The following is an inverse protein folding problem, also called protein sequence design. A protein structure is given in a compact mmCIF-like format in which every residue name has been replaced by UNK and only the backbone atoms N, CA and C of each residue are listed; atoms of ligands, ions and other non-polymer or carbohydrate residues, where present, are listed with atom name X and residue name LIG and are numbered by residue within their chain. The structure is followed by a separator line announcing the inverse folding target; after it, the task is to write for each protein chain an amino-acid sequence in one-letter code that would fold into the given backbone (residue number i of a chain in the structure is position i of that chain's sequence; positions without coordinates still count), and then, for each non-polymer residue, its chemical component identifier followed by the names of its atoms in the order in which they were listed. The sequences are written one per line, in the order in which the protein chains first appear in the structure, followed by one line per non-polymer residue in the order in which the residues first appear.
data_IF_426072460128
#
_entry.id   IF_426072460128
#
_cell.length_a   1.000
_cell.length_b   1.000
_cell.length_c   1.000
_cell.angle_alpha   90.00
_cell.angle_beta   90.00
_cell.angle_gamma   90.00
#
_symmetry.space_group_name_H-M   'P 1'
#
loop_
_entity.id
_entity.type
_entity.pdbx_description
1 polymer ?
#
# COMPACT_ATOMS: atom_id res chain seq x y z
N UNK A 1 -19.12 26.64 10.16
CA UNK A 1 -18.60 24.61 10.34
C UNK A 1 -20.32 24.05 10.67
N UNK A 2 -20.30 23.20 9.02
CA UNK A 2 -21.14 22.08 9.07
C UNK A 2 -20.69 21.41 10.20
N UNK A 3 -21.06 20.34 11.04
CA UNK A 3 -20.51 19.55 11.62
C UNK A 3 -21.08 18.45 10.62
N UNK A 4 -19.63 17.46 10.44
CA UNK A 4 -19.73 16.56 9.04
C UNK A 4 -20.70 15.54 9.95
N UNK A 5 -22.11 15.65 9.97
CA UNK A 5 -22.64 14.91 10.55
C UNK A 5 -22.94 13.02 10.55
N UNK A 6 -22.61 12.67 11.54
CA UNK A 6 -22.27 10.88 11.74
C UNK A 6 -23.34 10.09 10.61
N UNK A 7 -24.40 10.61 10.48
CA UNK A 7 -25.45 9.91 9.31
C UNK A 7 -25.23 9.63 8.13
N UNK A 8 -23.76 10.24 7.68
CA UNK A 8 -23.43 9.95 6.33
C UNK A 8 -22.72 9.27 5.39
N UNK A 9 -22.31 8.14 6.66
CA UNK A 9 -21.16 7.10 6.37
C UNK A 9 -21.52 6.44 4.92
N UNK A 10 -22.66 6.36 4.49
CA UNK A 10 -23.08 5.90 3.32
C UNK A 10 -22.57 6.81 1.92
N UNK A 11 -23.51 8.62 2.32
CA UNK A 11 -23.03 9.54 1.60
C UNK A 11 -21.73 9.66 1.81
N UNK A 12 -20.68 9.65 1.82
CA UNK A 12 -19.39 9.73 1.85
C UNK A 12 -18.56 9.05 1.10
N UNK A 13 -19.07 7.23 0.85
CA UNK A 13 -18.32 6.18 0.35
C UNK A 13 -18.21 6.86 -1.28
N UNK A 14 -17.30 7.45 -1.73
CA UNK A 14 -16.95 7.62 -3.16
C UNK A 14 -16.59 6.12 -3.63
N UNK A 15 -17.66 5.73 -4.59
CA UNK A 15 -17.29 4.50 -5.10
C UNK A 15 -15.84 5.09 -6.24
N UNK A 16 -14.78 4.30 -5.97
CA UNK A 16 -13.66 3.68 -6.51
C UNK A 16 -14.39 2.99 -7.82
N UNK A 17 -14.25 3.22 -8.72
CA UNK A 17 -14.51 2.30 -10.20
C UNK A 17 -14.27 0.94 -9.75
N UNK A 18 -15.05 0.13 -10.35
CA UNK A 18 -14.76 -1.58 -10.43
C UNK A 18 -13.70 -1.75 -11.29
N UNK A 19 -13.13 -1.11 -11.77
CA UNK A 19 -11.75 -1.15 -12.94
C UNK A 19 -10.55 -0.97 -11.70
N UNK A 20 -11.08 0.00 -10.62
CA UNK A 20 -9.67 0.19 -9.68
C UNK A 20 -10.16 -1.18 -8.82
N UNK A 21 -11.28 -1.44 -8.42
CA UNK A 21 -10.81 -2.06 -6.98
C UNK A 21 -11.19 -3.60 -6.94
N UNK A 22 -11.87 -4.36 -8.45
CA UNK A 22 -12.13 -5.42 -9.18
C UNK A 22 -11.22 -6.01 -10.25
N UNK A 23 -11.27 -4.97 -11.34
CA UNK A 23 -10.56 -5.92 -12.51
C UNK A 23 -9.25 -5.44 -12.18
N UNK A 24 -8.23 -4.47 -11.79
CA UNK A 24 -7.60 -4.43 -11.59
C UNK A 24 -6.27 -5.11 -10.61
N UNK A 25 -6.88 -5.15 -9.71
CA UNK A 25 -6.33 -6.39 -8.67
C UNK A 25 -6.24 -7.54 -9.56
N UNK A 26 -7.29 -8.18 -9.79
CA UNK A 26 -7.53 -9.49 -10.60
C UNK A 26 -6.50 -9.71 -11.89
N UNK A 27 -6.52 -8.63 -12.70
CA UNK A 27 -5.59 -8.59 -13.46
C UNK A 27 -4.19 -8.49 -13.30
N UNK A 28 -3.71 -7.54 -12.64
CA UNK A 28 -2.07 -7.96 -12.02
C UNK A 28 -2.08 -10.05 -11.22
N UNK A 29 -3.30 -10.55 -10.70
CA UNK A 29 -3.08 -11.73 -10.32
C UNK A 29 -2.70 -12.58 -11.77
N UNK A 30 -3.76 -12.42 -12.27
CA UNK A 30 -3.26 -13.22 -13.90
C UNK A 30 -2.15 -12.88 -14.36
N UNK A 31 -1.79 -11.13 -14.71
CA UNK A 31 -0.35 -11.22 -15.45
C UNK A 31 1.10 -11.73 -14.75
N UNK A 32 0.55 -11.75 -13.17
CA UNK A 32 1.52 -11.94 -12.66
C UNK A 32 1.58 -13.94 -12.37
N UNK A 33 0.95 -14.79 -12.66
CA UNK A 33 0.38 -16.53 -12.63
C UNK A 33 1.21 -16.50 -14.67
N UNK A 34 0.89 -15.40 -15.30
CA UNK A 34 0.85 -15.94 -16.67
C UNK A 34 2.59 -15.67 -16.56
N UNK A 35 2.86 -14.49 -16.22
CA UNK A 35 4.73 -14.44 -16.19
C UNK A 35 5.09 -15.60 -15.46
N UNK A 36 5.03 -15.96 -14.45
CA UNK A 36 5.82 -17.44 -13.94
C UNK A 36 5.57 -18.33 -14.48
N UNK A 37 4.15 -18.89 -15.30
CA UNK A 37 4.49 -20.33 -16.16
C UNK A 37 4.60 -20.32 -17.47
N UNK A 38 4.64 -18.73 -17.98
CA UNK A 38 4.57 -18.81 -18.80
C UNK A 38 5.99 -18.67 -20.01
N UNK A 39 6.56 -17.85 -18.92
CA UNK A 39 7.88 -17.54 -19.39
C UNK A 39 8.87 -18.40 -18.30
N UNK A 40 10.43 -18.90 -19.31
CA UNK A 40 11.57 -19.54 -19.10
C UNK A 40 11.77 -18.79 -17.22
N UNK A 41 12.10 -19.65 -16.35
CA UNK A 41 12.29 -19.60 -15.08
C UNK A 41 13.09 -18.78 -14.81
N UNK A 42 14.78 -18.68 -15.76
CA UNK A 42 15.89 -17.63 -15.75
C UNK A 42 14.97 -16.40 -16.39
N UNK A 43 14.18 -16.10 -17.34
CA UNK A 43 13.62 -14.91 -17.29
C UNK A 43 12.60 -14.29 -16.67
N UNK A 44 11.61 -15.42 -16.06
CA UNK A 44 10.84 -14.92 -14.74
C UNK A 44 11.71 -14.00 -13.95
N UNK A 45 12.74 -14.87 -12.81
CA UNK A 45 13.77 -14.33 -12.29
C UNK A 45 13.94 -13.03 -12.77
N UNK A 46 14.57 -12.56 -13.92
CA UNK A 46 15.21 -11.27 -14.23
C UNK A 46 14.05 -10.17 -14.09
N UNK A 47 12.26 -10.66 -14.03
CA UNK A 47 11.55 -9.97 -13.46
C UNK A 47 11.59 -9.24 -12.17
N UNK A 48 12.66 -10.30 -11.16
CA UNK A 48 12.23 -9.51 -9.75
C UNK A 48 13.98 -9.02 -9.82
N UNK A 49 14.69 -9.06 -10.44
CA UNK A 49 16.24 -8.26 -10.03
C UNK A 49 16.02 -6.75 -9.79
N UNK A 50 16.86 -6.38 -8.89
CA UNK A 50 17.24 -5.03 -8.73
C UNK A 50 16.94 -4.03 -9.99
N UNK A 51 15.93 -2.73 -9.82
CA UNK A 51 15.47 -2.26 -11.01
C UNK A 51 14.42 -3.23 -11.66
N UNK A 52 14.43 -4.01 -11.48
CA UNK A 52 13.55 -4.76 -12.64
C UNK A 52 12.30 -4.13 -12.74
N UNK A 53 11.14 -4.86 -13.61
CA UNK A 53 9.74 -4.41 -13.88
C UNK A 53 8.67 -4.44 -13.04
N UNK A 54 9.19 -4.99 -12.23
CA UNK A 54 7.98 -5.00 -10.81
C UNK A 54 8.51 -4.29 -9.94
N UNK A 55 9.62 -3.75 -9.32
CA UNK A 55 10.19 -2.42 -8.50
C UNK A 55 10.08 -0.95 -9.11
N UNK A 56 10.05 -0.97 -10.59
CA UNK A 56 9.42 0.35 -11.05
C UNK A 56 8.01 0.65 -11.32
N UNK A 57 7.43 -0.79 -11.20
CA UNK A 57 5.78 -0.54 -11.01
C UNK A 57 5.55 -0.33 -9.58
N UNK A 58 6.12 -1.47 -8.52
CA UNK A 58 6.29 -0.32 -7.16
C UNK A 58 5.99 0.99 -7.00
N UNK A 59 7.31 1.14 -7.48
CA UNK A 59 7.66 2.52 -7.14
C UNK A 59 6.72 3.50 -7.87
N UNK A 60 6.23 3.34 -9.38
CA UNK A 60 5.17 3.92 -9.88
C UNK A 60 4.39 3.95 -8.93
N UNK A 61 3.47 3.30 -8.38
CA UNK A 61 2.37 2.89 -7.52
C UNK A 61 2.52 4.26 -6.09
N UNK A 62 2.91 4.05 -5.35
CA UNK A 62 3.71 4.22 -4.29
C UNK A 62 3.47 6.01 -4.72
N UNK A 63 4.30 6.39 -5.78
CA UNK A 63 4.81 7.52 -5.81
C UNK A 63 3.15 8.62 -6.27
N UNK A 64 2.38 7.23 -7.12
CA UNK A 64 1.29 8.03 -7.33
C UNK A 64 0.25 7.86 -6.03
N UNK A 65 0.47 7.59 -4.70
CA UNK A 65 -0.48 7.30 -3.82
C UNK A 65 0.40 8.36 -3.20
N UNK A 66 1.91 9.15 -2.89
CA UNK A 66 2.21 10.20 -2.53
C UNK A 66 1.63 11.48 -2.81
N UNK A 67 1.76 11.79 -4.66
CA UNK A 67 0.98 12.35 -5.32
C UNK A 67 -0.59 12.91 -4.27
N UNK A 68 -1.42 11.63 -4.14
CA UNK A 68 -2.79 11.95 -3.98
C UNK A 68 -2.57 12.02 -2.49
N UNK A 69 -2.07 11.26 -1.41
CA UNK A 69 -1.95 11.85 -0.26
C UNK A 69 -1.65 13.26 -0.05
N UNK A 70 -0.42 13.95 -0.67
CA UNK A 70 0.03 15.52 -1.05
C UNK A 70 -1.23 16.57 -1.25
N UNK A 71 -1.59 16.05 -2.55
CA UNK A 71 -2.98 16.64 -2.78
C UNK A 71 -4.33 16.70 -1.34
N UNK A 72 -4.69 15.93 -0.87
CA UNK A 72 -5.36 15.99 0.17
C UNK A 72 -4.77 16.64 1.57
N UNK A 73 -4.00 17.24 1.81
CA UNK A 73 -3.77 18.15 2.96
C UNK A 73 -4.54 19.14 2.74
N UNK A 74 -4.01 19.95 1.72
CA UNK A 74 -4.89 21.30 1.78
C UNK A 74 -6.29 21.42 2.14
N UNK A 75 -7.05 20.14 1.35
CA UNK A 75 -8.41 20.07 1.74
C UNK A 75 -8.97 19.50 3.11
N UNK A 76 -7.95 18.48 3.50
CA UNK A 76 -8.31 18.47 5.16
C UNK A 76 -7.96 18.99 6.10
N UNK A 77 -7.03 20.55 6.10
CA UNK A 77 -6.80 21.09 6.77
C UNK A 77 -7.99 22.14 6.52
N UNK A 78 -8.62 21.86 5.81
CA UNK A 78 -9.72 23.50 5.95
C UNK A 78 -11.31 22.88 6.62
N UNK A 79 -11.19 21.27 6.71
CA UNK A 79 -12.34 20.58 6.90
C UNK A 79 -12.45 19.83 8.16
N UNK A 80 -10.85 19.69 8.65
CA UNK A 80 -10.60 18.12 9.03
C UNK A 80 -10.55 18.83 10.65
N UNK A 81 -10.82 17.54 12.00
CA UNK A 81 -10.36 17.74 13.07
C UNK A 81 -8.92 17.59 13.41
N UNK A 82 -7.85 17.84 14.57
CA UNK A 82 -6.81 17.53 14.68
C UNK A 82 -6.42 16.02 14.72
N UNK A 83 -6.97 15.33 14.78
CA UNK A 83 -7.21 13.73 13.89
C UNK A 83 -6.84 13.25 12.96
N UNK A 84 -7.88 14.34 12.10
CA UNK A 84 -7.66 14.23 10.62
C UNK A 84 -6.38 14.89 9.91
N UNK A 85 -6.21 16.28 10.16
CA UNK A 85 -5.16 16.20 9.95
C UNK A 85 -3.43 15.84 10.26
N UNK A 86 -3.47 14.96 11.94
CA UNK A 86 -2.53 14.37 12.02
C UNK A 86 -2.37 12.66 10.89
N UNK A 87 -3.98 12.67 10.58
CA UNK A 87 -3.53 11.40 10.04
C UNK A 87 -3.21 11.42 8.89
N UNK A 88 -3.71 12.34 7.71
CA UNK A 88 -3.37 12.85 6.60
C UNK A 88 -1.83 13.05 6.22
N UNK A 89 -0.82 13.38 7.60
CA UNK A 89 -0.02 13.90 7.44
C UNK A 89 0.91 12.17 8.05
N UNK A 90 0.31 11.69 8.75
CA UNK A 90 1.44 10.11 8.66
C UNK A 90 1.30 9.38 7.35
N UNK A 91 -0.01 9.73 6.56
CA UNK A 91 -0.06 8.87 5.43
C UNK A 91 0.45 9.64 4.10
N UNK A 92 0.85 10.85 4.15
CA UNK A 92 1.51 11.52 3.39
C UNK A 92 3.35 11.09 3.66
N UNK A 93 3.70 11.28 5.12
CA UNK A 93 4.85 10.89 5.35
C UNK A 93 5.26 9.38 5.08
N UNK A 94 4.93 8.16 5.60
CA UNK A 94 4.16 6.98 5.17
C UNK A 94 4.62 6.76 3.38
N UNK A 95 3.90 7.55 2.83
CA UNK A 95 4.06 6.94 1.35
C UNK A 95 5.32 8.07 0.98
N UNK A 96 5.69 9.17 1.42
CA UNK A 96 7.12 9.33 1.45
C UNK A 96 8.31 8.72 1.52
N UNK A 97 8.19 8.15 2.38
CA UNK A 97 9.47 7.55 3.36
C UNK A 97 9.27 6.04 2.20
N UNK A 98 8.11 5.56 2.01
CA UNK A 98 8.29 4.02 1.43
C UNK A 98 8.89 4.68 -0.25
N UNK A 99 7.98 5.47 -0.72
CA UNK A 99 8.72 5.42 -2.50
C UNK A 99 10.35 5.94 -2.24
N UNK A 100 10.90 6.79 -0.95
CA UNK A 100 12.30 7.43 -0.87
C UNK A 100 12.62 5.97 -0.53
N UNK A 101 12.55 4.75 0.33
CA UNK A 101 13.11 4.23 0.51
C UNK A 101 13.13 2.69 -1.25
N UNK A 102 12.10 2.95 -2.07
CA UNK A 102 12.22 2.08 -2.88
C UNK A 102 13.12 2.91 -4.23
N UNK A 103 13.40 4.10 -3.95
CA UNK A 103 14.37 5.06 -5.24
C UNK A 103 15.88 5.15 -4.88
N UNK A 104 16.25 4.73 -3.69
CA UNK A 104 16.83 4.66 -2.28
C UNK A 104 17.44 6.40 -2.45
N UNK A 105 16.76 6.77 -1.66
CA UNK A 105 16.77 8.50 -1.61
C UNK A 105 16.55 9.28 -2.51
N UNK A 106 16.49 9.14 -4.03
CA UNK A 106 16.71 9.31 -5.39
C UNK A 106 18.76 8.70 -6.40
N UNK A 107 18.85 7.96 -5.12
CA UNK A 107 20.02 7.05 -5.52
C UNK A 107 20.12 6.81 -7.20
N UNK A 108 18.49 6.00 -7.25
CA UNK A 108 18.72 5.12 -8.87
C UNK A 108 17.86 6.37 -9.98
N UNK A 109 18.23 7.23 -9.65
CA UNK A 109 17.49 8.71 -10.58
C UNK A 109 18.64 9.39 -10.76
N UNK A 110 19.37 9.56 -10.19
CA UNK A 110 20.51 10.43 -9.70
C UNK A 110 22.19 10.17 -10.35
N UNK A 111 21.81 8.52 -9.88
CA UNK A 111 23.07 8.22 -10.05
C UNK A 111 24.57 8.27 -8.94
N UNK A 112 24.03 9.23 -7.96
CA UNK A 112 25.12 8.97 -6.56
C UNK A 112 25.32 8.15 -6.33
N UNK A 113 26.84 7.93 -5.47
CA UNK A 113 27.44 6.80 -4.31
C UNK A 113 26.98 6.53 -3.51
N UNK A 114 26.60 5.41 -2.33
CA UNK A 114 26.50 5.55 -1.33
C UNK A 114 27.88 6.09 -0.70
N UNK A 115 27.72 6.68 0.62
CA UNK A 115 28.99 6.83 1.46
C UNK A 115 30.01 5.99 1.71
N UNK A 116 31.18 5.82 1.91
CA UNK A 116 31.88 4.73 2.26
C UNK A 116 31.62 3.60 3.12
N UNK A 117 31.12 4.26 4.53
CA UNK A 117 30.53 3.93 5.28
C UNK A 117 29.37 4.13 5.48
N UNK A 118 28.22 4.28 4.26
CA UNK A 118 26.85 3.80 4.81
C UNK A 118 26.85 2.46 3.65
N UNK A 119 27.60 2.54 2.74
CA UNK A 119 28.08 1.32 1.67
C UNK A 119 28.51 -0.25 2.56
N UNK A 120 29.51 0.41 3.44
CA UNK A 120 29.65 -0.98 4.50
C UNK A 120 28.76 -1.58 5.41
N UNK A 121 27.46 -0.86 5.55
CA UNK A 121 26.33 -1.58 6.28
C UNK A 121 24.90 -1.85 5.37
N UNK A 122 24.97 -1.31 3.82
CA UNK A 122 24.12 -1.60 3.81
C UNK A 122 24.58 -2.35 2.61
N UNK A 123 23.51 -3.65 2.07
CA UNK A 123 23.77 -4.57 1.82
C UNK A 123 23.66 -4.79 0.05
N UNK A 124 23.30 -3.58 0.03
CA UNK A 124 22.84 -3.43 -1.61
C UNK A 124 23.65 -2.29 -1.89
N UNK A 125 24.52 -1.34 -1.08
CA UNK A 125 25.34 -0.32 -1.37
C UNK A 125 24.64 0.28 -2.21
N UNK A 126 23.36 0.98 -0.92
CA UNK A 126 22.64 2.24 -1.55
C UNK A 126 22.17 2.88 -0.43
N UNK A 127 21.31 3.92 -0.33
CA UNK A 127 21.17 5.46 0.31
C UNK A 127 19.94 4.91 1.05
N UNK A 128 19.15 3.92 1.27
CA UNK A 128 18.06 3.36 1.74
C UNK A 128 18.57 3.17 2.69
N UNK A 129 17.13 2.91 3.84
CA UNK A 129 17.61 2.47 5.05
C UNK A 129 17.26 0.67 5.65
N UNK A 130 15.92 0.30 4.74
CA UNK A 130 15.19 -1.14 4.40
C UNK A 130 16.57 -2.35 4.23
N UNK A 131 18.06 -1.35 3.33
CA UNK A 131 19.08 -2.72 3.14
C UNK A 131 20.17 -2.46 3.92
N UNK A 132 20.20 -1.77 5.53
CA UNK A 132 20.73 -1.92 6.37
C UNK A 132 20.68 -2.63 7.66
N UNK A 133 19.28 -3.32 7.90
CA UNK A 133 18.65 -4.84 8.55
C UNK A 133 17.87 -5.80 8.78
N UNK A 134 17.97 -6.21 8.82
CA UNK A 134 16.15 -6.90 8.65
C UNK A 134 15.28 -5.79 9.62
N UNK A 135 15.40 -5.54 10.38
CA UNK A 135 14.37 -4.83 11.12
C UNK A 135 13.85 -3.87 10.54
N UNK A 136 14.92 -3.34 9.65
CA UNK A 136 14.20 -2.26 8.90
C UNK A 136 13.75 -2.20 7.81
N UNK A 137 13.72 -3.44 7.34
CA UNK A 137 13.16 -4.44 6.39
C UNK A 137 11.52 -4.60 6.53
N UNK A 138 11.58 -5.48 7.70
CA UNK A 138 10.31 -6.37 7.97
C UNK A 138 9.45 -5.05 8.79
N UNK A 139 9.74 -4.59 9.90
CA UNK A 139 9.34 -4.01 10.58
C UNK A 139 8.10 -2.98 10.01
N UNK A 140 8.48 -2.06 9.19
CA UNK A 140 7.66 -1.06 8.24
C UNK A 140 6.64 -1.84 7.41
N UNK A 141 7.12 -2.97 6.77
CA UNK A 141 6.38 -3.58 6.30
C UNK A 141 5.10 -4.43 7.24
N UNK A 142 5.45 -4.87 8.10
CA UNK A 142 4.26 -5.54 9.03
C UNK A 142 3.47 -4.64 9.09
N UNK A 143 3.84 -3.52 9.91
CA UNK A 143 3.26 -2.46 9.75
C UNK A 143 2.19 -1.45 8.91
N UNK A 144 2.33 -1.95 7.73
CA UNK A 144 1.72 -1.75 6.83
C UNK A 144 0.53 -3.17 6.35
N UNK A 145 0.81 -4.22 6.78
CA UNK A 145 0.25 -5.30 6.68
C UNK A 145 -0.78 -5.47 7.40
N UNK A 146 -0.43 -5.63 8.76
CA UNK A 146 -1.48 -5.06 9.57
C UNK A 146 -2.46 -3.78 9.46
N UNK A 147 -2.05 -2.97 8.48
CA UNK A 147 -2.95 -2.01 8.26
C UNK A 147 -3.96 -2.83 7.30
N UNK A 148 -3.08 -3.54 5.95
CA UNK A 148 -4.16 -4.16 5.29
C UNK A 148 -5.22 -4.91 5.23
N UNK A 149 -5.08 -5.67 6.61
CA UNK A 149 -5.78 -6.19 7.42
C UNK A 149 -7.09 -6.07 8.21
N UNK A 150 -6.79 -5.25 8.96
CA UNK A 150 -7.51 -4.44 9.91
C UNK A 150 -8.02 -3.46 8.98
N UNK A 151 -7.71 -2.76 8.40
CA UNK A 151 -8.34 -2.00 7.43
C UNK A 151 -9.33 -2.19 5.99
N UNK A 152 -8.88 -3.25 5.51
CA UNK A 152 -9.22 -3.85 4.37
C UNK A 152 -10.09 -5.03 4.27
N UNK A 153 -10.13 -6.03 5.67
CA UNK A 153 -11.15 -7.29 5.95
C UNK A 153 -11.60 -6.20 7.11
N UNK A 154 -11.13 -6.62 8.25
CA UNK A 154 -11.66 -6.40 9.76
C UNK A 154 -12.87 -5.13 9.89
N UNK A 155 -12.70 -4.08 9.39
CA UNK A 155 -12.98 -2.90 9.74
C UNK A 155 -14.18 -3.06 8.67
N UNK A 156 -14.40 -3.15 7.24
CA UNK A 156 -15.66 -3.57 6.63
C UNK A 156 -16.55 -4.60 7.37
N UNK A 157 -15.92 -6.05 7.84
CA UNK A 157 -16.85 -6.47 8.16
C UNK A 157 -17.45 -6.32 9.56
N UNK A 158 -16.89 -5.65 10.03
CA UNK A 158 -17.19 -4.86 11.23
C UNK A 158 -18.39 -3.97 11.33
N UNK A 159 -18.16 -2.96 10.26
CA UNK A 159 -19.08 -2.04 9.50
C UNK A 159 -20.46 -2.97 9.16
N UNK A 160 -20.54 -4.00 8.60
CA UNK A 160 -21.74 -5.23 7.87
C UNK A 160 -22.38 -5.44 9.72
N UNK A 161 -21.31 -6.22 10.15
CA UNK A 161 -22.23 -6.87 10.86
C UNK A 161 -22.07 -6.96 12.57
N UNK A 162 -21.14 -5.86 12.75
CA UNK A 162 -21.20 -5.40 13.95
C UNK A 162 -20.85 -3.57 14.61
N UNK A 163 -21.49 -2.78 13.93
CA UNK A 163 -21.03 -1.42 13.43
C UNK A 163 -20.87 -0.91 14.75
N UNK A 164 -21.79 -1.47 15.77
CA UNK A 164 -21.88 -0.89 17.48
C UNK A 164 -20.26 -0.62 17.89
N UNK A 165 -19.53 -1.79 17.37
CA UNK A 165 -18.02 -1.97 17.79
C UNK A 165 -17.24 -0.97 17.30
N UNK A 166 -17.12 -0.01 16.34
CA UNK A 166 -16.26 0.30 15.64
C UNK A 166 -16.47 2.23 16.68
N UNK A 167 -15.72 2.71 16.88
CA UNK A 167 -15.77 4.24 17.47
C UNK A 167 -16.05 4.99 16.31
N UNK A 168 -17.21 5.68 16.13
CA UNK A 168 -17.79 6.79 15.49
C UNK A 168 -16.90 8.26 15.44
N UNK A 169 -16.05 8.37 16.13
CA UNK A 169 -14.73 9.41 16.02
C UNK A 169 -13.95 9.03 14.75
N UNK A 170 -13.38 7.86 14.63
CA UNK A 170 -12.80 7.50 13.24
C UNK A 170 -13.50 7.10 12.22
N UNK A 171 -14.97 7.43 12.31
CA UNK A 171 -15.52 6.87 10.68
C UNK A 171 -15.18 7.45 9.68
N UNK A 172 -14.59 8.80 9.01
CA UNK A 172 -13.81 9.44 8.47
C UNK A 172 -12.60 8.58 7.48
N UNK A 173 -11.72 8.11 8.71
CA UNK A 173 -10.59 7.15 8.00
C UNK A 173 -11.01 5.90 8.12
N UNK A 174 -12.40 5.09 7.92
CA UNK A 174 -12.17 3.70 7.62
C UNK A 174 -12.56 3.76 6.15
N UNK A 175 -11.81 2.67 5.96
CA UNK A 175 -11.52 2.16 4.46
C UNK A 175 -13.00 1.98 4.16
N UNK A 176 -13.12 1.58 2.36
CA UNK A 176 -14.39 1.53 1.95
C UNK A 176 -14.21 -0.20 1.75
N UNK A 177 -15.36 -0.82 2.20
CA UNK A 177 -15.63 -2.17 1.58
C UNK A 177 -14.94 -3.14 0.21
N UNK A 178 -15.11 -1.89 -0.76
CA UNK A 178 -14.21 -1.97 -2.21
C UNK A 178 -12.90 -2.22 -2.23
N UNK A 179 -12.28 -2.32 -1.10
CA UNK A 179 -11.05 -2.96 -0.79
C UNK A 179 -10.09 -4.40 -0.42
N UNK A 180 -12.09 -4.64 -0.01
CA UNK A 180 -11.67 -5.90 0.72
C UNK A 180 -11.05 -6.92 -0.26
N UNK A 181 -11.02 -7.23 -1.70
CA UNK A 181 -10.71 -7.95 -2.61
C UNK A 181 -9.13 -7.60 -2.31
N UNK A 182 -8.77 -6.86 -2.89
CA UNK A 182 -7.13 -6.29 -2.66
C UNK A 182 -6.73 -6.96 -1.60
N UNK A 183 -7.46 -6.76 -0.28
CA UNK A 183 -6.82 -7.16 0.85
C UNK A 183 -7.15 -8.89 1.04
N UNK A 184 -8.03 -9.44 0.79
CA UNK A 184 -7.77 -10.78 0.55
C UNK A 184 -7.21 -11.48 -0.48
N UNK A 185 -6.99 -10.69 -1.58
CA UNK A 185 -5.89 -11.34 -2.29
C UNK A 185 -4.31 -11.34 -1.68
N UNK A 186 -3.94 -10.26 -0.99
CA UNK A 186 -2.83 -10.13 -0.21
C UNK A 186 -2.64 -10.99 0.64
N UNK A 187 -3.72 -11.11 1.66
CA UNK A 187 -3.98 -12.34 2.77
C UNK A 187 -4.05 -13.44 2.52
N UNK A 188 -4.37 -13.67 0.97
CA UNK A 188 -4.13 -15.72 0.20
C UNK A 188 -3.19 -15.45 0.11
N UNK A 189 -2.26 -14.81 -0.61
CA UNK A 189 -0.69 -15.31 -0.76
C UNK A 189 0.26 -15.20 0.15
N UNK A 190 -0.28 -14.46 1.07
CA UNK A 190 0.99 -14.55 2.31
C UNK A 190 0.67 -15.53 2.94
N UNK A 191 -0.45 -16.04 2.66
CA UNK A 191 -0.73 -17.05 3.78
C UNK A 191 -0.47 -18.33 3.38
N UNK A 192 -0.43 -18.50 1.72
CA UNK A 192 -0.42 -19.74 0.43
C UNK A 192 1.06 -19.60 0.85
N UNK A 193 1.89 -18.53 0.51
CA UNK A 193 3.56 -18.15 0.67
C UNK A 193 4.22 -19.08 1.66
N UNK A 194 3.60 -18.52 2.91
CA UNK A 194 3.61 -19.14 4.44
C UNK A 194 3.66 -20.54 4.41
N UNK A 195 2.61 -21.12 3.76
CA UNK A 195 2.35 -22.51 4.04
C UNK A 195 3.19 -23.16 2.96
N UNK A 196 3.62 -22.54 2.14
CA UNK A 196 4.41 -23.19 1.12
C UNK A 196 5.85 -23.47 1.63
N UNK A 197 6.23 -22.18 2.07
CA UNK A 197 7.79 -22.45 2.66
C UNK A 197 8.04 -23.49 3.64
N UNK A 198 6.79 -23.98 4.33
CA UNK A 198 6.88 -24.76 5.45
C UNK A 198 7.16 -26.44 4.79
N UNK A 199 6.60 -26.39 3.97
CA UNK A 199 5.71 -27.75 3.32
C UNK A 199 7.02 -28.02 1.74
N UNK A 200 7.90 -27.10 1.78
CA UNK A 200 8.89 -26.82 0.55
C UNK A 200 8.53 -26.68 -0.69
N UNK A 201 7.70 -25.68 -0.91
CA UNK A 201 6.67 -25.10 -2.07
C UNK A 201 6.47 -23.45 -2.27
N UNK A 202 6.50 -23.01 -2.96
CA UNK A 202 5.88 -21.79 -2.95
C UNK A 202 5.11 -21.54 -4.30
N UNK A 203 3.88 -20.94 -3.87
CA UNK A 203 2.82 -20.50 -5.09
C UNK A 203 3.49 -19.40 -6.13
N UNK A 204 4.68 -18.48 -5.59
CA UNK A 204 5.32 -17.81 -6.10
C UNK A 204 7.13 -18.05 -6.60
N UNK A 205 7.54 -17.40 -7.45
CA UNK A 205 8.92 -17.10 -7.19
C UNK A 205 9.61 -16.61 -6.74
N UNK A 206 8.76 -15.67 -6.00
CA UNK A 206 9.07 -14.13 -5.75
C UNK A 206 8.38 -13.50 -4.94
N UNK A 207 7.51 -14.54 -4.00
CA UNK A 207 6.28 -13.96 -3.20
C UNK A 207 6.25 -12.93 -2.51
N UNK A 208 7.30 -12.26 -2.25
CA UNK A 208 7.41 -11.30 -1.43
C UNK A 208 7.42 -9.62 -2.07
N UNK A 209 7.70 -9.65 -3.87
CA UNK A 209 8.14 -8.87 -4.50
C UNK A 209 5.72 -8.74 -4.55
N UNK A 210 5.01 -9.73 -4.94
CA UNK A 210 4.03 -9.93 -5.62
C UNK A 210 3.19 -9.18 -4.21
N UNK A 211 3.82 -9.32 -2.81
CA UNK A 211 2.78 -8.77 -1.71
C UNK A 211 2.80 -8.03 -1.73
N UNK A 212 4.41 -7.01 -2.00
CA UNK A 212 4.88 -5.19 -1.58
C UNK A 212 3.37 -4.76 -3.05
N UNK A 213 3.80 -5.36 -3.88
CA UNK A 213 2.40 -5.17 -5.54
C UNK A 213 0.95 -4.77 -4.55
N UNK A 214 0.28 -5.60 -4.08
CA UNK A 214 -0.82 -5.65 -3.92
C UNK A 214 -1.00 -4.65 -2.15
N UNK A 215 0.27 -4.38 -1.60
CA UNK A 215 0.60 -3.63 -0.37
C UNK A 215 0.55 -1.70 -0.51
N UNK A 216 0.89 -1.47 -1.64
CA UNK A 216 1.41 -0.56 -2.43
C UNK A 216 -0.18 0.07 -3.11
N UNK A 217 -0.33 -0.91 -3.81
CA UNK A 217 -2.20 -1.12 -4.49
C UNK A 217 -3.13 -0.42 -3.39
N UNK A 218 -3.24 -1.47 -2.54
CA UNK A 218 -3.89 -1.23 -1.17
C UNK A 218 -4.11 0.39 -0.62
N UNK A 219 -2.84 0.80 -0.18
CA UNK A 219 -2.33 2.08 0.05
C UNK A 219 -2.76 3.05 -1.03
N UNK A 220 -2.83 2.76 -2.46
CA UNK A 220 -2.81 3.54 -3.61
C UNK A 220 -4.75 4.31 -3.37
N UNK A 221 -5.58 3.04 -3.11
CA UNK A 221 -7.08 3.09 -2.95
C UNK A 221 -7.44 3.70 -1.59
N UNK A 222 -6.42 3.42 -0.60
CA UNK A 222 -6.69 4.18 0.29
C UNK A 222 -6.76 5.18 0.14
N UNK A 223 -5.63 6.11 -0.48
CA UNK A 223 -5.65 7.65 -0.58
C UNK A 223 -6.28 8.30 -1.53
N UNK A 224 -6.74 7.86 -2.96
CA UNK A 224 -7.46 8.12 -3.85
C UNK A 224 -9.00 8.46 -2.75
N UNK A 225 -9.69 7.14 -2.55
CA UNK A 225 -10.69 7.56 -1.66
C UNK A 225 -10.94 8.33 -0.60
N UNK A 226 -9.83 8.44 0.14
CA UNK A 226 -9.78 9.64 1.34
C UNK A 226 -9.61 10.82 0.75
N UNK A 227 -9.18 11.17 -0.80
CA UNK A 227 -9.32 12.39 -1.16
C UNK A 227 -10.19 12.72 -1.82
N UNK A 228 -11.05 11.84 -2.25
CA UNK A 228 -12.65 11.83 -2.72
C UNK A 228 -13.57 12.26 -1.55
N UNK A 229 -13.17 11.76 -0.46
CA UNK A 229 -14.15 11.98 1.04
C UNK A 229 -14.03 13.39 1.37
N UNK A 230 -12.48 13.97 1.45
CA UNK A 230 -12.10 15.38 1.72
C UNK A 230 -12.93 16.19 0.67
N UNK A 231 -12.36 16.34 -0.24
CA UNK A 231 -13.21 17.06 -1.42
C UNK A 231 -14.55 17.16 -1.78
N UNK A 232 -15.34 15.80 -1.38
CA UNK A 232 -16.65 16.06 -1.09
C UNK A 232 -17.19 16.81 -0.07
N UNK A 233 -16.64 17.05 0.75
CA UNK A 233 -16.84 17.33 2.53
C UNK A 233 -16.20 18.70 2.76
N UNK A 234 -15.55 19.65 1.48
CA UNK A 234 -15.24 20.43 1.50
C UNK A 234 -16.12 21.35 0.35
N UNK A 235 -16.85 20.92 -0.25
CA UNK A 235 -18.06 21.42 -0.85
C UNK A 235 -19.35 21.86 0.07
#
# INVERSE_FOLDING_TARGET
MKKINQQDHAAFTGYLSPVLTLWLPLFFVIMQFVIEVILPHDIAARSYDENGFLEITHTLIIFIALIFAGLSIAPTFKIGTAFLKFWIACAFLGCLYITGEEISWGQHIFGWSAGENWAQINDQQETNLHNTSSWLDQKPRLLVEIGIVVGGLIIPALIKWAPDKLPKQFWFIYPNKNYALTAAIFLTIKLTDRIGSEFGGSPFIRGSEVLEHFMFYFILLYVIDFRKRVLRATI
#
